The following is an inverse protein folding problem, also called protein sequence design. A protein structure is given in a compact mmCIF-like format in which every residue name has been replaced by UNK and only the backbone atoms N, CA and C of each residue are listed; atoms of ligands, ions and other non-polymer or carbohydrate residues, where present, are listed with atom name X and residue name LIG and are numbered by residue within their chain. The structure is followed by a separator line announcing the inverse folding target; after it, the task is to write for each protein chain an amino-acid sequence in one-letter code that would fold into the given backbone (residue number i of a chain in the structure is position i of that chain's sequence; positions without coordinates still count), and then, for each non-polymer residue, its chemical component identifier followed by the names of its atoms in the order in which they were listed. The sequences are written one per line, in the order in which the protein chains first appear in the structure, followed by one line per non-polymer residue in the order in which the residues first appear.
data_IF_194256716043
#
_entry.id   IF_194256716043
#
_cell.length_a   1.000
_cell.length_b   1.000
_cell.length_c   1.000
_cell.angle_alpha   90.00
_cell.angle_beta   90.00
_cell.angle_gamma   90.00
#
_symmetry.space_group_name_H-M   'P 1'
#
loop_
_entity.id
_entity.type
_entity.pdbx_description
1 polymer ?
#
# COMPACT_ATOMS: atom_id res chain seq x y z
N UNK A 1 -5.75 -17.81 -15.44
CA UNK A 1 -7.06 -17.57 -14.50
C UNK A 1 -6.74 -16.05 -14.44
N UNK A 2 -6.16 -15.29 -14.24
CA UNK A 2 -5.95 -13.56 -13.92
C UNK A 2 -6.40 -12.64 -15.46
N UNK A 3 -5.78 -13.32 -16.66
CA UNK A 3 -6.28 -12.70 -17.78
C UNK A 3 -7.16 -13.43 -18.09
N UNK A 4 -8.28 -14.50 -17.32
CA UNK A 4 -9.67 -14.62 -17.84
C UNK A 4 -10.37 -14.38 -17.08
N UNK A 5 -10.12 -13.37 -15.96
CA UNK A 5 -10.97 -12.51 -15.05
C UNK A 5 -10.99 -11.67 -15.48
N UNK A 6 -9.51 -11.14 -16.07
CA UNK A 6 -9.84 -9.65 -16.50
C UNK A 6 -10.55 -9.09 -18.22
N UNK A 7 -10.35 -10.74 -18.99
CA UNK A 7 -11.48 -10.61 -20.10
C UNK A 7 -12.66 -10.49 -19.65
N UNK A 8 -13.16 -11.36 -18.90
CA UNK A 8 -14.61 -11.23 -18.35
C UNK A 8 -15.13 -9.83 -18.24
N UNK A 9 -13.94 -8.84 -17.00
CA UNK A 9 -14.64 -7.79 -16.51
C UNK A 9 -14.33 -6.89 -17.07
N UNK A 10 -13.54 -6.72 -18.86
CA UNK A 10 -13.76 -5.90 -19.74
C UNK A 10 -15.03 -6.48 -20.06
N UNK A 11 -15.65 -7.52 -20.79
CA UNK A 11 -16.78 -7.76 -21.18
C UNK A 11 -18.23 -7.58 -20.88
N UNK A 12 -18.28 -7.08 -19.08
CA UNK A 12 -19.24 -6.66 -18.28
C UNK A 12 -18.80 -5.24 -18.51
N UNK A 13 -17.84 -4.42 -18.13
CA UNK A 13 -18.04 -3.18 -18.33
C UNK A 13 -18.55 -2.53 -20.01
N UNK A 14 -18.16 -3.38 -20.87
CA UNK A 14 -18.32 -3.01 -21.98
C UNK A 14 -20.13 -3.42 -22.45
N UNK A 15 -21.02 -4.17 -22.30
CA UNK A 15 -22.42 -4.30 -22.02
C UNK A 15 -22.96 -3.22 -20.83
N UNK A 16 -22.43 -3.21 -19.87
CA UNK A 16 -22.52 -1.61 -18.64
C UNK A 16 -22.70 -0.45 -19.90
N UNK A 17 -21.67 0.04 -20.54
CA UNK A 17 -21.77 1.14 -21.31
C UNK A 17 -22.18 1.17 -22.48
N UNK A 18 -22.76 -0.09 -22.86
CA UNK A 18 -23.61 -0.07 -24.15
C UNK A 18 -25.10 0.23 -23.62
N UNK A 19 -25.54 -0.31 -22.03
CA UNK A 19 -26.49 0.12 -21.72
C UNK A 19 -27.10 1.41 -21.25
N UNK A 20 -26.10 1.78 -20.76
CA UNK A 20 -26.01 3.39 -20.30
C UNK A 20 -26.09 4.31 -21.46
N UNK A 21 -25.15 4.00 -22.83
CA UNK A 21 -25.47 4.71 -24.12
C UNK A 21 -27.25 4.67 -24.64
N UNK A 22 -27.61 3.64 -24.35
CA UNK A 22 -28.65 3.80 -25.20
C UNK A 22 -29.56 4.27 -24.38
N UNK A 23 -29.66 4.41 -23.00
CA UNK A 23 -30.24 5.30 -21.64
C UNK A 23 -30.30 6.88 -21.94
N UNK A 24 -29.18 7.08 -22.36
CA UNK A 24 -28.64 8.60 -22.86
C UNK A 24 -29.33 8.96 -23.59
N UNK A 25 -29.42 8.11 -25.37
CA UNK A 25 -30.22 8.27 -26.36
C UNK A 25 -31.37 8.26 -26.26
N UNK A 26 -32.19 7.38 -25.13
CA UNK A 26 -33.75 8.03 -24.64
C UNK A 26 -34.34 8.84 -24.11
N UNK A 27 -32.99 9.65 -22.63
CA UNK A 27 -33.22 10.64 -22.48
C UNK A 27 -33.10 12.03 -23.09
N UNK A 28 -31.91 12.06 -24.18
CA UNK A 28 -31.88 12.82 -25.58
C UNK A 28 -33.47 13.40 -26.42
N UNK A 29 -33.80 11.74 -26.91
CA UNK A 29 -34.96 12.15 -27.33
C UNK A 29 -36.11 12.78 -26.46
N UNK A 30 -36.36 12.37 -25.47
CA UNK A 30 -37.46 12.96 -24.87
C UNK A 30 -37.26 14.51 -24.41
N UNK A 31 -35.92 14.74 -23.77
CA UNK A 31 -35.22 16.44 -23.72
C UNK A 31 -35.55 17.52 -25.07
N UNK A 32 -35.53 16.65 -26.26
CA UNK A 32 -35.55 17.29 -27.64
C UNK A 32 -37.44 17.66 -27.57
N UNK A 33 -38.55 16.39 -27.41
CA UNK A 33 -39.77 16.59 -27.54
C UNK A 33 -40.45 17.43 -26.22
N UNK A 34 -39.57 17.52 -25.47
CA UNK A 34 -40.14 18.77 -24.43
C UNK A 34 -39.89 20.17 -24.53
N UNK A 35 -38.36 20.02 -25.35
CA UNK A 35 -37.99 21.59 -25.68
C UNK A 35 -38.80 22.47 -27.16
N UNK A 36 -39.74 21.49 -27.89
CA UNK A 36 -40.53 21.19 -28.89
C UNK A 36 -41.90 21.98 -28.36
N UNK A 37 -42.12 21.59 -26.82
CA UNK A 37 -43.42 21.53 -26.94
C UNK A 37 -43.01 23.07 -25.81
N UNK A 38 -41.82 23.14 -25.05
CA UNK A 38 -42.30 24.72 -24.53
C UNK A 38 -42.05 25.57 -26.02
N UNK A 39 -41.34 25.13 -26.80
CA UNK A 39 -41.63 26.25 -27.89
C UNK A 39 -42.56 26.74 -28.69
N UNK A 40 -43.80 25.54 -28.62
CA UNK A 40 -44.89 25.84 -28.91
C UNK A 40 -45.87 26.61 -28.15
N UNK A 41 -45.47 26.78 -26.58
CA UNK A 41 -46.03 27.18 -25.88
C UNK A 41 -45.64 28.76 -25.88
N UNK A 42 -44.37 29.21 -25.49
CA UNK A 42 -43.91 30.43 -25.74
C UNK A 42 -44.81 31.71 -26.83
N UNK A 43 -44.50 30.32 -28.30
CA UNK A 43 -44.91 31.16 -29.72
C UNK A 43 -46.80 31.51 -29.02
N UNK A 44 -47.22 30.61 -28.43
CA UNK A 44 -48.57 31.07 -28.46
C UNK A 44 -48.96 32.29 -27.31
N UNK A 45 -47.78 32.24 -26.39
CA UNK A 45 -47.47 33.49 -25.26
C UNK A 45 -47.35 34.95 -26.24
N UNK A 46 -46.31 34.57 -27.17
CA UNK A 46 -46.25 35.97 -27.67
C UNK A 46 -46.92 36.71 -28.60
N UNK A 47 -47.73 35.43 -28.98
CA UNK A 47 -49.01 35.74 -29.93
C UNK A 47 -50.26 36.05 -28.97
N UNK A 48 -50.48 35.57 -28.00
CA UNK A 48 -51.45 36.47 -26.58
C UNK A 48 -50.71 37.86 -26.36
N UNK A 49 -49.71 38.04 -26.14
CA UNK A 49 -48.88 39.45 -25.70
C UNK A 49 -49.30 40.68 -27.22
N UNK A 50 -49.01 40.02 -27.84
CA UNK A 50 -49.11 40.84 -29.19
C UNK A 50 -51.09 41.22 -29.78
N UNK A 51 -51.75 40.56 -29.21
CA UNK A 51 -52.94 41.17 -29.23
C UNK A 51 -53.50 41.67 -28.76
N UNK A 52 -53.15 41.14 -27.27
CA UNK A 52 -53.88 41.99 -26.06
C UNK A 52 -53.19 43.70 -26.02
N UNK A 53 -51.76 43.98 -26.91
CA UNK A 53 -51.34 45.08 -27.00
C UNK A 53 -52.20 45.94 -27.97
N UNK A 54 -53.29 45.49 -28.82
CA UNK A 54 -53.73 46.01 -30.32
C UNK A 54 -54.97 46.18 -29.86
N UNK A 55 -55.68 45.56 -28.77
CA UNK A 55 -57.79 45.85 -29.32
C UNK A 55 -58.02 46.04 -28.60
N UNK A 56 -59.68 46.65 -28.97
CA UNK A 56 -60.29 47.09 -28.54
C UNK A 56 -61.62 46.34 -28.25
N UNK A 57 -62.69 46.64 -27.56
CA UNK A 57 -63.83 45.70 -26.58
C UNK A 57 -64.49 44.89 -27.58
N UNK A 58 -63.94 44.46 -28.63
CA UNK A 58 -65.51 43.78 -29.70
C UNK A 58 -64.12 42.67 -29.90
N UNK A 59 -62.66 43.05 -30.04
CA UNK A 59 -61.74 42.12 -30.33
C UNK A 59 -61.91 40.99 -29.07
N UNK A 60 -61.61 40.97 -28.14
CA UNK A 60 -61.47 40.32 -27.14
C UNK A 60 -62.61 39.12 -27.19
N UNK A 61 -64.11 39.47 -27.76
CA UNK A 61 -64.93 38.23 -28.14
C UNK A 61 -64.12 37.33 -29.41
N UNK A 62 -63.59 37.47 -30.02
CA UNK A 62 -63.28 36.52 -30.92
C UNK A 62 -61.91 35.89 -30.04
N UNK A 63 -61.00 36.51 -29.71
CA UNK A 63 -59.67 35.68 -28.60
C UNK A 63 -60.58 34.70 -27.86
N UNK A 64 -61.40 34.81 -27.28
CA UNK A 64 -61.78 33.33 -26.86
C UNK A 64 -62.18 32.07 -27.31
N UNK A 65 -62.58 32.19 -28.89
CA UNK A 65 -62.60 31.19 -29.52
C UNK A 65 -61.56 30.73 -29.73
N UNK A 66 -60.24 31.97 -30.41
CA UNK A 66 -58.59 31.35 -31.18
C UNK A 66 -58.63 30.77 -29.74
N UNK A 67 -58.84 31.05 -28.47
CA UNK A 67 -57.97 30.67 -27.43
C UNK A 67 -58.08 28.56 -27.22
N UNK A 68 -59.35 28.81 -27.47
CA UNK A 68 -60.07 27.15 -28.12
C UNK A 68 -59.42 26.19 -28.51
N UNK A 69 -59.02 27.28 -29.71
CA UNK A 69 -58.35 26.51 -30.83
C UNK A 69 -56.78 26.14 -30.70
N UNK A 70 -56.20 27.39 -30.18
CA UNK A 70 -54.97 27.07 -30.15
C UNK A 70 -54.24 26.55 -28.64
N UNK A 71 -54.78 26.14 -27.90
CA UNK A 71 -54.68 25.17 -27.09
C UNK A 71 -55.40 23.96 -27.07
N UNK A 72 -54.85 22.92 -27.88
CA UNK A 72 -56.01 21.49 -28.28
C UNK A 72 -56.29 21.47 -26.81
N UNK A 73 -57.71 20.47 -26.60
CA UNK A 73 -57.85 20.02 -25.92
C UNK A 73 -57.53 18.92 -25.09
N UNK A 74 -56.06 18.81 -24.81
CA UNK A 74 -55.26 17.52 -24.45
C UNK A 74 -54.89 18.23 -22.61
N UNK A 75 -55.55 19.28 -22.37
CA UNK A 75 -55.46 19.86 -21.01
C UNK A 75 -56.81 20.04 -20.40
N UNK A 76 -57.10 18.25 -20.65
CA UNK A 76 -58.39 17.37 -19.86
C UNK A 76 -58.06 17.27 -19.00
N UNK A 77 -58.35 17.43 -17.88
CA UNK A 77 -58.60 16.87 -16.33
C UNK A 77 -57.81 15.85 -16.08
N UNK A 78 -56.82 15.48 -16.38
CA UNK A 78 -55.75 14.57 -15.84
C UNK A 78 -54.97 15.25 -15.21
N UNK A 79 -54.67 15.84 -14.01
CA UNK A 79 -53.13 15.61 -13.30
C UNK A 79 -52.65 14.95 -13.30
N UNK A 80 -52.11 14.16 -14.21
CA UNK A 80 -50.70 13.49 -14.33
C UNK A 80 -50.01 14.57 -14.04
N UNK A 81 -49.38 14.47 -12.97
CA UNK A 81 -48.36 14.44 -12.39
C UNK A 81 -47.17 14.13 -13.31
N UNK A 82 -46.23 14.70 -13.91
CA UNK A 82 -45.33 14.82 -14.84
C UNK A 82 -44.54 13.96 -14.21
N UNK A 83 -44.69 12.74 -14.55
CA UNK A 83 -43.92 11.43 -13.70
C UNK A 83 -42.36 11.24 -14.30
N UNK A 84 -41.89 11.75 -13.46
CA UNK A 84 -40.23 11.73 -14.09
C UNK A 84 -40.02 10.03 -13.95
N UNK A 85 -41.04 9.60 -14.70
CA UNK A 85 -40.79 8.14 -13.75
C UNK A 85 -39.73 7.28 -15.13
N UNK A 86 -38.45 7.70 -13.89
CA UNK A 86 -37.30 6.80 -13.86
C UNK A 86 -37.39 5.10 -14.49
N UNK A 87 -39.02 4.57 -14.36
CA UNK A 87 -39.58 3.26 -14.44
C UNK A 87 -39.24 2.99 -15.82
N UNK A 88 -38.57 3.48 -16.60
CA UNK A 88 -38.07 3.35 -17.91
C UNK A 88 -36.39 3.16 -18.54
N UNK A 89 -35.27 3.54 -17.14
CA UNK A 89 -34.31 3.85 -17.27
C UNK A 89 -33.95 2.20 -16.53
N UNK A 90 -33.12 1.26 -17.28
CA UNK A 90 -32.63 0.16 -16.62
C UNK A 90 -31.69 -0.13 -15.75
N UNK A 91 -32.24 -0.34 -14.64
CA UNK A 91 -31.21 -0.23 -13.31
C UNK A 91 -30.27 -1.59 -13.81
N UNK A 92 -28.77 -1.63 -13.57
CA UNK A 92 -27.73 -2.51 -13.88
C UNK A 92 -27.81 -2.97 -12.24
N UNK A 93 -27.73 -4.22 -12.21
CA UNK A 93 -28.22 -5.01 -10.92
C UNK A 93 -26.48 -6.32 -11.56
N UNK A 94 -25.50 -5.57 -10.64
CA UNK A 94 -24.50 -6.69 -11.23
C UNK A 94 -24.81 -8.08 -9.64
N UNK A 95 -25.06 -9.12 -10.39
CA UNK A 95 -24.88 -10.59 -9.70
C UNK A 95 -23.50 -11.10 -9.40
N UNK A 96 -23.29 -11.28 -8.11
CA UNK A 96 -22.54 -12.08 -7.95
C UNK A 96 -21.86 -13.61 -7.84
N UNK A 97 -21.04 -13.74 -8.56
CA UNK A 97 -20.59 -15.59 -8.65
C UNK A 97 -20.29 -16.06 -7.37
N UNK A 98 -21.28 -16.87 -7.00
CA UNK A 98 -21.24 -17.21 -5.47
C UNK A 98 -20.31 -18.32 -5.29
N UNK A 99 -20.35 -19.18 -6.55
CA UNK A 99 -19.42 -20.51 -7.08
C UNK A 99 -18.19 -19.88 -6.82
N UNK A 100 -17.60 -18.89 -7.24
CA UNK A 100 -15.97 -18.35 -6.70
C UNK A 100 -15.96 -17.80 -5.59
N UNK A 101 -17.01 -16.61 -5.24
CA UNK A 101 -16.28 -16.68 -3.74
C UNK A 101 -16.70 -17.41 -2.80
N UNK A 102 -17.47 -18.51 -2.83
CA UNK A 102 -17.42 -19.63 -2.12
C UNK A 102 -16.05 -20.80 -2.32
N UNK A 103 -15.34 -20.68 -3.30
CA UNK A 103 -13.82 -20.95 -3.97
C UNK A 103 -13.11 -20.48 -3.31
N UNK A 104 -13.21 -19.02 -2.97
CA UNK A 104 -11.81 -18.00 -2.87
C UNK A 104 -11.90 -17.97 -1.07
N UNK A 105 -13.36 -18.06 -0.63
CA UNK A 105 -13.87 -17.95 0.95
C UNK A 105 -13.49 -19.21 1.65
N UNK A 106 -13.55 -20.98 0.76
CA UNK A 106 -13.13 -21.84 1.61
C UNK A 106 -11.79 -22.59 0.67
N UNK A 107 -11.35 -22.24 -0.25
CA UNK A 107 -10.51 -22.73 -0.92
C UNK A 107 -9.33 -21.72 -0.34
N UNK A 108 -9.12 -21.00 0.25
CA UNK A 108 -7.98 -19.94 0.84
C UNK A 108 -6.61 -19.83 -0.50
N UNK A 109 -6.18 -18.74 -0.24
CA UNK A 109 -4.80 -18.64 -0.27
C UNK A 109 -3.58 -19.02 -0.37
N UNK A 110 -3.76 -19.95 1.35
CA UNK A 110 -3.55 -20.48 2.36
C UNK A 110 -3.95 -20.34 3.55
N UNK A 111 -3.53 -21.05 4.51
CA UNK A 111 -4.26 -21.61 5.75
C UNK A 111 -3.42 -20.86 7.09
N UNK A 112 -4.02 -20.15 7.72
CA UNK A 112 -3.29 -19.63 8.82
C UNK A 112 -3.11 -20.30 10.50
N UNK A 113 -1.99 -20.97 10.52
CA UNK A 113 -1.99 -21.98 11.98
C UNK A 113 -1.29 -21.14 12.78
N UNK A 114 -1.47 -21.19 13.96
CA UNK A 114 -1.39 -20.46 15.57
C UNK A 114 -0.27 -21.83 15.73
N UNK A 115 1.07 -21.46 16.17
CA UNK A 115 1.92 -22.14 16.67
C UNK A 115 2.10 -22.58 17.86
N UNK A 116 1.93 -23.62 18.65
CA UNK A 116 1.17 -24.03 19.67
C UNK A 116 2.89 -23.75 20.74
N UNK A 117 3.99 -23.56 20.30
CA UNK A 117 5.22 -23.70 20.85
C UNK A 117 5.42 -22.37 21.64
N UNK A 118 5.92 -22.30 22.73
CA UNK A 118 6.01 -21.59 23.72
C UNK A 118 7.27 -20.94 24.33
N UNK A 119 8.18 -20.25 24.18
CA UNK A 119 9.71 -19.97 23.75
C UNK A 119 9.80 -19.94 25.47
N UNK A 120 9.40 -19.33 26.12
CA UNK A 120 9.67 -18.91 27.64
C UNK A 120 9.26 -20.02 28.57
N UNK A 121 8.56 -21.03 27.79
CA UNK A 121 8.14 -22.33 28.46
C UNK A 121 9.37 -23.23 28.54
N UNK A 122 9.95 -23.21 26.93
CA UNK A 122 11.10 -23.87 26.42
C UNK A 122 12.01 -23.98 27.58
N UNK A 123 12.79 -25.47 27.52
CA UNK A 123 14.01 -25.46 28.36
C UNK A 123 15.23 -26.36 28.05
N UNK A 124 16.47 -25.78 28.57
CA UNK A 124 17.44 -26.33 27.62
C UNK A 124 18.20 -26.93 29.31
N UNK A 125 18.88 -28.13 28.87
CA UNK A 125 19.75 -29.31 30.04
C UNK A 125 20.62 -29.80 29.32
N UNK A 126 22.22 -29.97 29.97
CA UNK A 126 23.03 -30.50 29.37
C UNK A 126 24.50 -30.13 29.81
N UNK A 127 25.49 -31.21 30.16
CA UNK A 127 26.70 -30.59 30.46
C UNK A 127 27.25 -29.63 29.80
N UNK A 128 27.35 -29.25 28.77
CA UNK A 128 27.67 -28.48 27.63
C UNK A 128 26.85 -26.92 28.23
N UNK A 129 26.06 -27.15 29.07
CA UNK A 129 25.93 -25.37 29.78
C UNK A 129 26.22 -24.93 31.03
N UNK A 130 27.47 -25.84 31.62
CA UNK A 130 27.55 -25.84 32.85
C UNK A 130 29.32 -26.13 32.56
N UNK A 131 30.01 -26.72 31.96
CA UNK A 131 31.59 -27.08 31.58
C UNK A 131 31.29 -27.30 30.45
N UNK A 132 32.81 -26.02 29.41
CA UNK A 132 32.81 -26.95 28.22
C UNK A 132 34.36 -26.38 28.15
N UNK A 133 35.17 -27.28 27.79
CA UNK A 133 36.41 -27.81 27.43
C UNK A 133 37.27 -26.53 25.90
N UNK A 134 38.05 -25.95 26.51
CA UNK A 134 38.71 -25.45 24.81
C UNK A 134 39.15 -26.88 23.63
N UNK A 135 38.40 -26.39 22.54
CA UNK A 135 39.06 -27.64 21.94
C UNK A 135 38.44 -29.07 21.99
N UNK A 136 37.18 -29.25 23.00
CA UNK A 136 36.54 -30.20 23.31
C UNK A 136 35.26 -30.40 22.62
N UNK A 137 34.05 -31.06 21.97
CA UNK A 137 33.00 -30.49 21.46
C UNK A 137 31.87 -30.94 23.07
N UNK A 138 31.42 -29.50 22.96
CA UNK A 138 30.26 -29.41 24.21
C UNK A 138 28.67 -29.63 23.27
N UNK A 139 28.38 -30.26 24.30
CA UNK A 139 26.77 -30.07 23.50
C UNK A 139 25.50 -30.47 24.40
N UNK A 140 24.22 -29.30 24.76
CA UNK A 140 23.13 -29.80 25.33
C UNK A 140 22.11 -29.87 24.41
N UNK A 141 20.97 -29.96 25.10
CA UNK A 141 19.70 -30.19 24.56
C UNK A 141 18.56 -28.92 25.18
N UNK A 142 18.16 -28.48 24.01
CA UNK A 142 17.34 -27.61 23.89
C UNK A 142 15.92 -28.47 23.74
N UNK A 143 14.53 -28.33 24.53
CA UNK A 143 13.07 -28.32 24.24
C UNK A 143 11.99 -28.15 24.23
N UNK A 144 11.82 -27.74 23.05
CA UNK A 144 10.73 -26.83 22.78
C UNK A 144 8.91 -27.25 23.73
N UNK A 145 8.21 -26.63 24.34
CA UNK A 145 7.09 -26.97 25.14
C UNK A 145 5.99 -25.87 24.63
N UNK A 146 4.65 -26.45 24.92
CA UNK A 146 4.19 -25.33 24.45
C UNK A 146 3.11 -24.48 26.09
N UNK A 147 1.82 -24.04 25.73
CA UNK A 147 1.47 -23.22 26.74
C UNK A 147 1.48 -24.34 28.27
N UNK A 148 0.78 -25.34 28.40
CA UNK A 148 0.62 -26.37 29.01
C UNK A 148 2.28 -26.76 30.33
N UNK A 149 3.43 -26.14 29.12
CA UNK A 149 4.85 -27.15 29.44
C UNK A 149 4.88 -28.41 29.23
N UNK A 150 4.26 -28.60 28.14
CA UNK A 150 4.49 -30.31 27.87
C UNK A 150 5.55 -29.79 26.08
N UNK A 151 6.00 -31.05 26.00
CA UNK A 151 7.19 -30.84 24.96
C UNK A 151 5.89 -30.96 23.64
N UNK A 152 6.79 -29.59 22.79
CA UNK A 152 5.69 -30.08 21.56
C UNK A 152 6.63 -29.90 20.32
N UNK A 153 6.96 -30.34 19.22
CA UNK A 153 7.49 -30.20 18.27
C UNK A 153 6.74 -29.64 16.77
N UNK A 154 7.06 -28.22 16.58
CA UNK A 154 6.41 -27.81 15.08
C UNK A 154 7.08 -27.91 14.16
N UNK A 155 7.09 -28.67 12.96
CA UNK A 155 7.73 -28.80 11.84
C UNK A 155 8.26 -27.28 11.08
N UNK A 156 7.56 -26.21 11.81
CA UNK A 156 8.04 -25.15 11.12
C UNK A 156 8.66 -24.20 12.14
N UNK A 157 8.92 -24.61 13.54
CA UNK A 157 10.07 -24.44 14.66
C UNK A 157 11.14 -24.18 14.01
N UNK A 158 11.94 -22.75 14.01
CA UNK A 158 13.59 -22.71 13.93
C UNK A 158 14.13 -22.46 15.28
N UNK A 159 15.25 -23.98 15.57
CA UNK A 159 15.96 -23.20 16.50
C UNK A 159 17.57 -22.99 16.11
N UNK A 160 17.92 -22.26 16.44
CA UNK A 160 19.47 -21.57 16.86
C UNK A 160 20.20 -21.98 18.44
N UNK A 161 21.51 -21.53 18.27
CA UNK A 161 22.28 -21.33 19.31
C UNK A 161 23.47 -20.41 19.17
N UNK A 162 23.54 -19.43 20.15
CA UNK A 162 24.49 -18.63 20.29
C UNK A 162 25.64 -19.09 21.37
N UNK A 163 26.42 -18.83 21.66
CA UNK A 163 27.65 -18.94 23.13
C UNK A 163 28.41 -17.58 22.34
N UNK A 164 27.90 -16.87 23.85
CA UNK A 164 28.88 -15.27 23.81
C UNK A 164 29.70 -15.14 24.87
N UNK A 165 30.24 -14.40 25.16
CA UNK A 165 30.52 -14.13 26.07
C UNK A 165 30.40 -12.97 27.22
N UNK A 166 30.59 -12.10 28.33
CA UNK A 166 29.88 -11.47 29.16
C UNK A 166 30.28 -10.04 28.60
N UNK A 167 31.13 -9.79 27.64
CA UNK A 167 30.75 -8.62 27.00
C UNK A 167 30.34 -8.67 25.76
N UNK A 168 29.26 -9.72 24.94
CA UNK A 168 28.48 -9.83 24.11
C UNK A 168 29.06 -10.24 22.85
N UNK A 169 30.62 -10.58 22.92
CA UNK A 169 30.79 -11.09 21.86
C UNK A 169 31.53 -12.90 21.60
N UNK A 170 31.04 -13.21 20.81
CA UNK A 170 30.92 -14.93 20.14
C UNK A 170 31.94 -15.80 20.74
N UNK A 171 32.10 -16.85 21.84
CA UNK A 171 33.15 -17.54 22.22
C UNK A 171 32.99 -19.02 21.53
N UNK A 172 32.54 -19.07 20.72
CA UNK A 172 32.02 -20.81 20.28
C UNK A 172 32.56 -20.83 18.73
N UNK A 173 33.45 -21.24 17.98
CA UNK A 173 33.26 -21.94 16.71
C UNK A 173 32.28 -23.25 16.19
N UNK A 174 31.75 -23.29 15.10
CA UNK A 174 31.11 -24.41 14.93
C UNK A 174 29.66 -25.01 15.57
N UNK A 175 28.87 -23.76 16.20
CA UNK A 175 27.63 -24.11 16.78
C UNK A 175 26.34 -24.62 15.61
N UNK A 176 26.05 -26.19 16.25
CA UNK A 176 25.66 -26.69 15.32
C UNK A 176 23.89 -27.03 16.03
N UNK A 177 23.03 -27.23 15.45
CA UNK A 177 21.81 -27.53 16.25
C UNK A 177 21.00 -28.67 15.22
N UNK A 178 21.05 -29.63 16.09
CA UNK A 178 20.14 -31.22 14.89
C UNK A 178 18.94 -30.96 15.77
N UNK A 179 17.86 -30.85 14.83
CA UNK A 179 16.43 -31.19 14.77
C UNK A 179 16.05 -32.43 15.60
N UNK A 180 15.78 -33.37 16.50
CA UNK A 180 15.36 -34.61 16.37
C UNK A 180 13.64 -34.96 15.86
N UNK A 181 13.25 -34.23 15.37
CA UNK A 181 11.75 -34.06 14.67
C UNK A 181 10.56 -34.55 16.21
N UNK A 182 10.98 -34.45 16.87
CA UNK A 182 10.15 -34.83 18.37
C UNK A 182 9.96 -33.52 19.31
N UNK A 183 10.62 -32.10 18.90
CA UNK A 183 10.58 -31.09 19.78
C UNK A 183 11.59 -31.07 20.75
N UNK A 184 12.80 -32.07 20.43
CA UNK A 184 14.58 -31.40 20.99
C UNK A 184 15.30 -31.63 20.17
N UNK A 185 16.31 -30.66 20.31
CA UNK A 185 17.26 -30.01 19.50
C UNK A 185 18.65 -30.56 19.99
N UNK A 186 19.51 -31.41 19.55
CA UNK A 186 20.70 -31.24 20.22
C UNK A 186 21.43 -29.78 19.54
N UNK A 187 22.47 -29.16 20.41
CA UNK A 187 22.93 -27.90 20.30
C UNK A 187 24.38 -28.64 20.50
N UNK A 188 25.65 -28.61 19.67
CA UNK A 188 26.90 -28.91 19.92
C UNK A 188 27.76 -27.72 19.11
N UNK A 189 28.87 -27.54 19.92
CA UNK A 189 30.03 -26.40 19.95
C UNK A 189 31.27 -26.57 20.49
N UNK A 190 32.06 -26.15 19.91
CA UNK A 190 33.82 -25.96 20.38
C UNK A 190 33.69 -24.02 21.49
N UNK A 191 34.25 -24.69 22.57
CA UNK A 191 34.52 -23.39 23.38
C UNK A 191 35.80 -22.61 22.64
N UNK A 192 36.01 -21.63 22.36
CA UNK A 192 37.68 -20.74 21.79
C UNK A 192 38.09 -19.67 23.03
N UNK A 193 37.71 -19.34 23.64
CA UNK A 193 37.83 -18.76 25.02
C UNK A 193 37.80 -19.15 26.47
N UNK A 194 38.51 -18.92 27.21
CA UNK A 194 38.24 -19.58 28.69
C UNK A 194 37.53 -18.28 29.20
N UNK A 195 36.52 -18.42 30.17
CA UNK A 195 35.67 -17.45 31.30
C UNK A 195 34.12 -18.33 31.13
N UNK A 196 33.14 -17.13 31.67
CA UNK A 196 32.00 -17.42 31.91
C UNK A 196 31.35 -17.12 30.60
N UNK A 197 30.46 -18.06 29.84
CA UNK A 197 30.10 -17.49 28.72
C UNK A 197 28.17 -17.90 28.89
N UNK A 198 27.42 -17.54 27.96
CA UNK A 198 25.86 -17.19 28.16
C UNK A 198 26.06 -18.05 27.24
N UNK A 199 25.00 -19.09 27.39
CA UNK A 199 24.83 -20.06 26.34
C UNK A 199 22.78 -19.17 25.62
N UNK A 200 22.28 -18.46 24.09
CA UNK A 200 21.77 -17.82 23.91
C UNK A 200 20.71 -18.73 22.95
N UNK A 201 19.64 -19.26 23.04
CA UNK A 201 18.88 -20.21 22.70
C UNK A 201 17.44 -19.28 21.92
N UNK A 202 17.30 -19.26 20.21
CA UNK A 202 16.28 -18.65 20.23
C UNK A 202 15.86 -19.61 18.96
N UNK A 203 14.44 -19.46 18.95
CA UNK A 203 13.37 -20.16 18.88
C UNK A 203 12.63 -18.94 17.82
N UNK A 204 12.07 -18.90 16.78
CA UNK A 204 11.62 -18.00 15.93
C UNK A 204 9.79 -18.72 15.30
N UNK A 205 9.07 -17.67 14.94
CA UNK A 205 7.76 -18.35 14.57
C UNK A 205 7.33 -17.11 14.23
N UNK A 206 6.26 -16.88 13.01
CA UNK A 206 5.28 -15.91 12.35
C UNK A 206 4.73 -14.27 12.92
N UNK A 207 5.08 -14.28 14.17
CA UNK A 207 4.76 -13.50 15.36
C UNK A 207 5.40 -11.92 15.31
N UNK A 208 6.47 -12.14 13.99
CA UNK A 208 7.33 -10.76 14.41
C UNK A 208 8.42 -11.28 14.77
N UNK A 209 9.61 -12.58 14.84
CA UNK A 209 10.63 -13.22 14.83
C UNK A 209 11.49 -12.60 13.32
N UNK A 210 13.32 -12.21 14.32
CA UNK A 210 13.93 -11.76 13.19
C UNK A 210 14.33 -13.38 12.29
N UNK A 211 14.12 -13.51 11.21
CA UNK A 211 14.55 -14.03 10.50
C UNK A 211 16.02 -14.43 9.86
N UNK A 212 16.49 -13.55 9.13
CA UNK A 212 18.07 -13.04 9.01
C UNK A 212 18.37 -12.01 8.67
N UNK A 213 19.53 -11.44 8.91
CA UNK A 213 20.16 -10.25 8.07
C UNK A 213 21.07 -11.01 7.14
N UNK A 214 21.47 -9.80 6.12
CA UNK A 214 22.75 -9.91 5.17
C UNK A 214 23.01 -8.39 5.20
N UNK A 215 24.92 -8.44 4.55
CA UNK A 215 25.18 -7.37 4.78
C UNK A 215 25.96 -6.67 5.71
N UNK A 216 27.00 -5.47 5.60
CA UNK A 216 28.15 -5.24 6.31
C UNK A 216 27.97 -3.72 5.52
N UNK A 217 28.72 -3.13 6.78
CA UNK A 217 28.94 -1.29 6.21
C UNK A 217 30.08 -1.81 5.86
N UNK A 218 29.72 -0.82 4.25
CA UNK A 218 30.61 -1.22 3.43
C UNK A 218 30.18 -0.22 2.10
N UNK A 219 31.51 -0.52 0.89
CA UNK A 219 30.98 0.04 -0.79
C UNK A 219 30.81 -0.93 -1.59
N UNK A 220 31.23 -2.25 -1.33
CA UNK A 220 31.58 -3.38 -1.98
C UNK A 220 30.26 -4.32 -2.10
N UNK A 221 30.00 -5.38 -3.15
CA UNK A 221 28.85 -5.78 -3.40
C UNK A 221 28.44 -6.47 -2.16
N UNK A 222 26.88 -6.78 -1.53
CA UNK A 222 26.06 -6.77 -0.60
C UNK A 222 27.01 -6.05 0.83
N UNK A 223 27.68 -5.18 0.67
CA UNK A 223 27.81 -4.28 1.47
C UNK A 223 26.99 -2.81 1.58
N UNK A 224 26.41 -2.28 2.25
CA UNK A 224 25.87 -1.10 2.52
C UNK A 224 26.28 0.10 3.29
N UNK A 225 25.68 1.15 2.64
CA UNK A 225 26.15 2.72 3.07
C UNK A 225 24.64 3.43 3.17
N UNK A 226 24.30 3.54 4.43
CA UNK A 226 23.14 3.81 4.91
C UNK A 226 21.32 3.32 4.08
N UNK A 227 21.74 2.20 3.90
CA UNK A 227 20.30 1.53 3.80
C UNK A 227 19.15 2.18 3.73
N UNK A 228 18.03 3.01 2.73
CA UNK A 228 16.88 3.62 3.25
C UNK A 228 15.48 2.49 2.37
N UNK A 229 15.54 2.48 1.42
CA UNK A 229 14.37 1.74 1.18
C UNK A 229 14.42 0.35 0.94
N UNK A 230 13.53 -0.52 1.16
CA UNK A 230 13.11 -1.93 0.50
C UNK A 230 12.24 -2.48 -0.32
N UNK A 231 12.34 -2.99 -0.96
CA UNK A 231 10.98 -3.74 -1.70
C UNK A 231 11.43 -5.47 -2.04
N UNK A 232 9.99 -5.88 -2.63
CA UNK A 232 10.44 -7.03 -2.70
C UNK A 232 9.58 -7.10 -4.44
N UNK A 233 10.52 -8.27 -5.71
CA UNK A 233 10.28 -8.67 -6.65
C UNK A 233 9.32 -9.46 -6.95
N UNK A 234 8.63 -9.79 -7.88
CA UNK A 234 7.80 -11.45 -8.25
C UNK A 234 8.22 -11.77 -7.61
N UNK A 235 9.56 -12.98 -7.83
CA UNK A 235 10.10 -13.61 -7.84
C UNK A 235 10.90 -13.72 -6.25
N UNK A 236 10.22 -13.06 -5.27
CA UNK A 236 10.79 -12.50 -3.97
C UNK A 236 11.92 -12.54 -3.80
N UNK A 237 12.83 -11.88 -4.74
CA UNK A 237 14.08 -10.86 -4.67
C UNK A 237 14.21 -9.78 -3.78
N UNK A 238 14.76 -9.53 -2.93
CA UNK A 238 15.01 -8.35 -2.34
C UNK A 238 15.69 -7.12 -2.32
N UNK A 239 15.33 -6.01 -3.10
CA UNK A 239 15.82 -4.77 -3.39
C UNK A 239 15.85 -3.96 -2.57
N UNK A 240 17.13 -3.26 -2.55
CA UNK A 240 17.73 -2.37 -1.51
C UNK A 240 18.31 -1.31 -2.14
N UNK A 241 17.25 -0.16 -1.95
CA UNK A 241 18.00 1.21 -1.90
C UNK A 241 19.29 1.50 -1.39
N UNK A 242 20.90 1.82 -1.35
CA UNK A 242 21.62 1.63 -0.52
C UNK A 242 22.06 3.50 -0.83
N UNK A 243 21.43 4.21 -0.63
CA UNK A 243 21.67 5.75 -0.67
C UNK A 243 22.57 6.28 -0.51
N UNK A 244 23.74 5.83 0.81
CA UNK A 244 25.45 6.75 0.54
C UNK A 244 25.79 6.21 -0.46
N UNK A 245 25.91 4.77 -0.44
CA UNK A 245 26.67 4.31 -2.21
C UNK A 245 25.78 4.80 -3.56
N UNK A 246 25.07 5.69 -3.16
CA UNK A 246 24.25 6.35 -4.61
C UNK A 246 23.46 5.01 -5.37
N UNK A 247 23.59 3.90 -5.32
CA UNK A 247 23.02 2.59 -5.98
C UNK A 247 21.86 2.02 -5.22
N UNK A 248 21.30 1.01 -6.57
CA UNK A 248 20.24 -0.07 -5.62
C UNK A 248 20.99 -1.26 -5.77
N UNK A 249 20.59 -2.51 -5.03
CA UNK A 249 21.22 -3.86 -4.83
C UNK A 249 20.03 -4.76 -4.33
N UNK A 250 20.15 -5.97 -5.82
CA UNK A 250 19.28 -7.14 -5.53
C UNK A 250 19.82 -8.08 -5.13
N UNK A 251 18.89 -9.03 -3.87
CA UNK A 251 19.25 -9.57 -3.43
C UNK A 251 18.36 -10.95 -3.49
N UNK A 252 18.84 -12.26 -3.56
CA UNK A 252 17.93 -13.33 -3.59
C UNK A 252 16.91 -13.26 -2.10
N UNK A 253 16.22 -14.15 -2.07
CA UNK A 253 15.18 -14.30 -0.78
C UNK A 253 15.67 -14.78 0.28
N UNK A 254 17.22 -15.77 0.28
CA UNK A 254 17.97 -16.24 1.20
C UNK A 254 18.94 -15.09 1.32
N UNK A 255 19.11 -13.83 1.26
CA UNK A 255 19.84 -12.19 1.41
C UNK A 255 21.44 -12.63 0.31
N UNK A 256 21.78 -13.43 -0.51
CA UNK A 256 22.51 -13.82 -1.42
C UNK A 256 22.81 -12.54 -2.26
N UNK A 257 23.60 -11.78 -2.60
CA UNK A 257 23.72 -10.79 -3.18
C UNK A 257 23.36 -11.12 -5.24
N UNK A 258 22.78 -10.80 -6.40
CA UNK A 258 22.55 -11.25 -7.41
C UNK A 258 23.03 -10.32 -8.03
N UNK A 259 22.36 -8.67 -8.36
CA UNK A 259 23.18 -7.87 -8.78
C UNK A 259 23.19 -6.06 -8.25
N UNK A 260 23.79 -4.93 -8.91
CA UNK A 260 23.24 -3.85 -8.84
C UNK A 260 23.39 -2.78 -10.39
N UNK A 261 22.79 -1.93 -9.93
CA UNK A 261 22.69 -0.54 -10.79
C UNK A 261 22.61 0.14 -9.98
N UNK A 262 22.97 1.95 -10.94
CA UNK A 262 23.14 3.20 -10.54
C UNK A 262 24.70 3.23 -10.29
N UNK A 263 24.44 3.88 -9.36
CA UNK A 263 26.27 4.92 -8.95
C UNK A 263 25.62 6.42 -9.16
N UNK A 264 26.82 7.51 -8.55
CA UNK A 264 26.42 8.87 -8.07
C UNK A 264 26.73 9.18 -9.59
N UNK A 265 25.57 10.35 -9.55
CA UNK A 265 25.09 11.38 -10.25
C UNK A 265 24.36 11.74 -10.98
N UNK A 266 23.83 12.10 -12.27
CA UNK A 266 22.60 12.65 -12.62
C UNK A 266 22.57 12.12 -13.82
N UNK A 267 23.55 11.67 -14.50
CA UNK A 267 22.95 10.53 -15.93
C UNK A 267 21.70 9.58 -15.80
N UNK A 268 21.21 9.63 -16.56
CA UNK A 268 19.76 8.59 -16.46
C UNK A 268 20.22 7.37 -15.63
N UNK A 269 21.21 6.65 -15.79
CA UNK A 269 21.42 5.22 -15.48
C UNK A 269 22.43 5.41 -13.56
N UNK A 270 22.52 7.11 -13.55
CA UNK A 270 22.97 6.87 -12.09
C UNK A 270 21.94 7.52 -11.32
N UNK A 271 22.16 7.43 -9.91
CA UNK A 271 21.59 8.26 -8.73
C UNK A 271 22.15 8.62 -7.64
N UNK A 272 21.43 10.11 -7.36
CA UNK A 272 21.86 10.64 -6.03
C UNK A 272 21.20 11.05 -4.80
N UNK A 273 21.80 10.17 -4.08
CA UNK A 273 21.29 10.10 -2.75
C UNK A 273 19.49 9.74 -2.83
N UNK A 274 19.79 8.38 -3.67
CA UNK A 274 18.23 7.69 -3.60
C UNK A 274 17.33 7.46 -2.18
N UNK A 275 16.47 7.46 -2.14
CA UNK A 275 15.64 7.15 -0.56
C UNK A 275 14.60 5.66 -0.86
N UNK A 276 13.46 6.09 -1.31
CA UNK A 276 12.76 4.83 -1.29
C UNK A 276 12.36 4.36 -2.68
N UNK A 277 11.95 3.17 -2.62
CA UNK A 277 11.49 2.33 -3.73
C UNK A 277 10.37 1.87 -3.72
N UNK A 278 9.89 1.83 -4.92
CA UNK A 278 8.76 0.92 -5.35
C UNK A 278 8.73 -0.14 -5.83
N UNK A 279 8.04 -1.04 -6.21
CA UNK A 279 8.20 -2.05 -7.54
C UNK A 279 6.58 -1.89 -8.05
N UNK A 280 6.69 -1.70 -9.01
CA UNK A 280 5.02 -1.58 -10.06
C UNK A 280 4.81 -2.99 -10.24
N UNK A 281 3.51 -3.20 -10.95
CA UNK A 281 2.51 -4.23 -11.10
C UNK A 281 3.36 -5.05 -12.33
N UNK A 282 4.41 -4.52 -12.94
CA UNK A 282 4.74 -4.87 -14.10
C UNK A 282 5.96 -5.78 -13.98
N UNK A 283 6.72 -5.37 -12.78
CA UNK A 283 7.99 -5.54 -12.26
C UNK A 283 9.20 -4.32 -12.69
N UNK A 284 8.90 -3.31 -13.11
CA UNK A 284 9.41 -2.01 -12.63
C UNK A 284 9.65 -1.39 -11.38
N UNK A 285 10.53 -0.88 -11.45
CA UNK A 285 11.29 -0.25 -10.14
C UNK A 285 11.37 1.44 -10.26
N UNK A 286 10.52 2.11 -9.12
CA UNK A 286 10.35 3.25 -9.23
C UNK A 286 11.49 3.36 -7.98
N UNK A 287 12.49 4.71 -7.92
CA UNK A 287 13.22 5.17 -6.92
C UNK A 287 13.10 6.80 -7.16
N UNK A 288 12.67 7.22 -5.85
CA UNK A 288 12.81 8.57 -5.59
C UNK A 288 14.35 8.94 -5.79
N UNK A 289 15.01 9.62 -6.18
CA UNK A 289 16.32 10.21 -6.73
C UNK A 289 16.61 11.36 -5.80
N UNK A 290 16.46 11.61 -4.58
CA UNK A 290 16.24 12.65 -3.77
C UNK A 290 16.90 13.98 -4.02
N UNK A 291 17.97 14.04 -4.42
CA UNK A 291 19.17 14.69 -4.76
C UNK A 291 19.14 15.67 -5.83
N UNK A 292 18.79 14.71 -6.93
CA UNK A 292 18.27 14.60 -8.40
C UNK A 292 16.87 15.52 -8.48
N UNK A 293 16.68 15.40 -7.79
CA UNK A 293 14.89 15.84 -7.02
C UNK A 293 13.61 15.41 -8.60
N UNK A 294 13.89 14.14 -8.72
CA UNK A 294 13.00 13.61 -9.55
C UNK A 294 13.09 12.01 -9.33
N UNK A 295 11.75 11.35 -9.43
CA UNK A 295 11.69 9.97 -9.69
C UNK A 295 12.37 9.26 -11.02
N UNK A 296 12.66 8.18 -10.67
CA UNK A 296 13.43 7.35 -11.78
C UNK A 296 12.32 6.40 -12.06
N UNK A 297 12.53 5.66 -12.99
CA UNK A 297 11.93 4.08 -12.96
C UNK A 297 12.83 3.18 -13.98
N UNK A 298 13.13 2.19 -13.70
CA UNK A 298 14.45 1.22 -14.20
C UNK A 298 13.32 -0.50 -14.30
N UNK A 299 13.70 -0.75 -15.50
CA UNK A 299 13.30 -2.32 -15.28
C UNK A 299 13.84 -3.12 -14.64
N UNK A 300 12.82 -4.35 -13.99
CA UNK A 300 13.80 -5.71 -13.24
C UNK A 300 15.18 -5.81 -13.22
N UNK A 301 15.90 -5.49 -14.26
CA UNK A 301 17.06 -5.60 -14.55
C UNK A 301 18.23 -4.40 -14.60
N UNK A 302 17.45 -3.98 -13.97
CA UNK A 302 18.44 -2.30 -13.88
C UNK A 302 18.33 -1.29 -15.19
N UNK A 303 18.08 -1.20 -15.99
CA UNK A 303 18.37 -0.80 -17.09
C UNK A 303 17.34 0.82 -16.87
N UNK A 304 18.02 1.71 -17.07
CA UNK A 304 17.07 2.86 -17.20
C UNK A 304 16.00 2.88 -17.91
N UNK A 305 14.56 3.36 -17.92
CA UNK A 305 13.38 3.15 -18.69
C UNK A 305 12.68 5.00 -18.79
N UNK A 306 12.41 5.32 -17.92
CA UNK A 306 11.74 6.98 -17.86
C UNK A 306 12.26 7.67 -16.22
N UNK A 307 12.16 8.77 -16.45
CA UNK A 307 12.03 10.33 -15.15
C UNK A 307 11.23 10.89 -15.63
N UNK A 308 10.62 11.49 -14.23
CA UNK A 308 9.73 12.46 -14.29
C UNK A 308 10.17 13.42 -13.04
N UNK A 309 10.12 14.59 -13.31
CA UNK A 309 10.51 15.79 -12.20
C UNK A 309 9.36 16.75 -12.41
N UNK A 310 8.03 16.42 -12.53
CA UNK A 310 6.84 16.92 -12.14
C UNK A 310 6.41 18.47 -12.71
N UNK A 311 5.39 18.84 -13.20
CA UNK A 311 5.39 20.15 -13.23
C UNK A 311 4.55 21.29 -12.22
N UNK A 312 4.94 20.15 -10.92
CA UNK A 312 5.21 20.80 -9.18
C UNK A 312 6.52 20.65 -8.94
N UNK A 313 7.59 20.79 -9.45
CA UNK A 313 9.04 20.50 -9.28
C UNK A 313 9.08 19.46 -8.05
N UNK A 314 9.47 18.70 -7.91
CA UNK A 314 10.02 17.89 -6.59
C UNK A 314 11.05 18.99 -6.07
N UNK A 315 11.28 18.93 -4.50
CA UNK A 315 12.82 19.49 -3.89
C UNK A 315 13.12 18.58 -3.06
N UNK A 316 12.58 17.18 -2.45
CA UNK A 316 13.37 16.37 -1.88
C UNK A 316 12.34 15.20 -1.52
N UNK A 317 12.13 14.76 -2.83
CA UNK A 317 11.13 13.25 -3.20
C UNK A 317 11.73 12.04 -1.86
N UNK A 318 10.85 11.51 -1.56
CA UNK A 318 11.07 10.37 -0.47
C UNK A 318 10.93 9.35 -0.79
N UNK A 319 9.80 9.14 -0.87
CA UNK A 319 8.59 7.93 -1.56
C UNK A 319 8.02 8.06 -3.00
N UNK A 320 7.77 7.22 -3.62
CA UNK A 320 7.25 7.25 -4.67
C UNK A 320 6.32 5.77 -4.74
N UNK A 321 5.22 5.83 -4.50
CA UNK A 321 3.91 4.83 -4.95
C UNK A 321 3.12 4.93 -5.90
N UNK A 322 2.66 3.51 -6.74
CA UNK A 322 1.79 3.74 -7.94
C UNK A 322 0.78 2.87 -6.89
N UNK A 323 -0.36 3.64 -7.43
CA UNK A 323 -1.67 3.43 -7.14
C UNK A 323 -2.46 3.08 -8.29
N UNK A 324 -3.28 2.41 -8.61
CA UNK A 324 -4.18 2.80 -10.33
C UNK A 324 -3.69 3.44 -10.57
N UNK A 325 -4.40 4.72 -11.22
CA UNK A 325 -4.01 5.69 -12.73
C UNK A 325 -2.88 6.68 -11.59
N UNK A 326 -2.44 6.75 -10.51
CA UNK A 326 -1.82 7.53 -9.48
C UNK A 326 -0.41 7.36 -9.52
N UNK A 327 0.66 7.89 -9.68
CA UNK A 327 1.74 7.99 -8.46
C UNK A 327 1.49 9.21 -7.76
N UNK A 328 2.02 8.43 -6.17
CA UNK A 328 1.71 9.56 -5.65
C UNK A 328 3.29 10.05 -4.12
N UNK A 329 3.83 10.61 -4.20
CA UNK A 329 5.09 11.15 -4.11
C UNK A 329 5.31 12.02 -2.17
N UNK A 330 6.30 11.80 -1.39
CA UNK A 330 5.99 12.04 -0.26
C UNK A 330 7.51 13.28 -0.81
N UNK A 331 7.15 14.38 -0.96
CA UNK A 331 8.63 15.48 -0.88
C UNK A 331 8.36 15.91 0.41
N UNK A 332 9.68 15.54 1.06
CA UNK A 332 10.22 16.43 2.69
C UNK A 332 10.14 17.51 2.75
N UNK A 333 10.70 17.92 2.15
CA UNK A 333 11.77 19.72 2.36
C UNK A 333 10.27 20.80 2.19
N UNK A 334 9.40 20.23 1.07
CA UNK A 334 7.99 21.02 0.98
C UNK A 334 6.70 20.40 1.93
N UNK A 335 6.95 19.54 3.06
CA UNK A 335 6.43 18.92 3.69
C UNK A 335 4.88 18.92 3.63
N UNK A 336 4.72 18.12 2.06
CA UNK A 336 3.48 18.11 1.31
C UNK A 336 3.42 16.40 0.40
N UNK A 337 2.42 16.13 0.15
CA UNK A 337 2.28 14.88 -1.20
C UNK A 337 1.25 14.98 -2.22
N UNK A 338 2.62 14.77 -3.16
CA UNK A 338 2.46 15.58 -4.78
C UNK A 338 1.88 14.25 -4.87
N UNK A 339 0.92 14.11 -5.70
CA UNK A 339 -0.24 13.57 -6.91
C UNK A 339 0.10 14.18 -8.15
N UNK A 340 0.70 13.08 -9.03
CA UNK A 340 0.61 12.96 -10.42
C UNK A 340 -0.13 11.60 -11.19
N UNK A 341 -0.07 11.90 -12.48
CA UNK A 341 -1.24 11.13 -13.28
C UNK A 341 0.18 9.94 -13.74
N UNK A 342 -0.28 8.62 -14.19
CA UNK A 342 0.98 7.81 -15.12
C UNK A 342 1.99 8.38 -16.46
N UNK A 343 0.95 9.40 -16.91
CA UNK A 343 2.06 10.11 -17.82
C UNK A 343 2.56 10.96 -17.23
N UNK A 344 3.04 11.28 -15.64
CA UNK A 344 3.48 12.30 -15.23
C UNK A 344 3.71 13.57 -14.71
N UNK A 345 2.10 13.68 -15.13
CA UNK A 345 1.37 15.22 -15.09
C UNK A 345 1.10 15.51 -13.60
N UNK A 346 1.52 16.44 -13.22
CA UNK A 346 0.83 17.17 -11.75
C UNK A 346 -1.09 17.12 -11.60
N UNK A 347 -1.20 16.33 -10.61
CA UNK A 347 -2.67 16.66 -10.54
C UNK A 347 -3.00 17.48 -9.17
N UNK A 348 -2.50 16.87 -8.44
CA UNK A 348 -2.70 18.23 -7.25
C UNK A 348 -1.81 17.48 -6.24
N UNK A 349 -1.80 19.17 -4.73
CA UNK A 349 -1.05 18.34 -3.76
C UNK A 349 -1.42 18.95 -2.56
N UNK A 350 -1.25 18.41 -1.21
CA UNK A 350 -1.93 18.10 -0.34
C UNK A 350 -1.06 18.30 0.66
N UNK A 351 -0.76 19.31 2.05
CA UNK A 351 -0.21 19.41 3.47
C UNK A 351 0.91 20.22 2.96
N UNK A 352 0.96 21.01 3.80
CA UNK A 352 1.85 21.93 4.61
C UNK A 352 2.97 21.68 5.79
N UNK A 353 3.72 22.51 6.29
CA UNK A 353 5.05 22.82 7.75
C UNK A 353 3.34 22.86 8.34
N UNK A 354 4.20 21.82 9.78
CA UNK A 354 2.75 22.05 11.06
C UNK A 354 2.59 20.64 11.28
N UNK A 355 1.47 20.87 12.74
CA UNK A 355 0.88 19.46 13.43
C UNK A 355 -0.21 19.67 13.47
N UNK A 356 -1.03 20.60 12.53
CA UNK A 356 -2.40 19.81 12.46
C UNK A 356 -2.78 19.05 11.80
N UNK A 357 -4.03 18.45 11.92
CA UNK A 357 -4.57 17.17 10.33
C UNK A 357 -4.47 17.60 9.21
N UNK A 358 -3.56 16.71 8.62
CA UNK A 358 -3.00 16.88 7.38
C UNK A 358 -2.44 17.99 6.99
N UNK A 359 -1.36 18.78 8.23
CA UNK A 359 0.11 19.29 7.92
C UNK A 359 1.12 18.51 8.54
N UNK A 360 2.04 18.72 7.66
CA UNK A 360 3.17 17.80 7.74
C UNK A 360 5.04 18.15 8.46
N UNK A 361 5.44 17.32 9.35
CA UNK A 361 6.85 17.77 9.40
C UNK A 361 7.57 16.51 9.35
N UNK A 362 8.50 16.69 7.81
CA UNK A 362 8.78 15.71 6.76
C UNK A 362 8.57 14.24 6.72
N UNK A 363 7.41 14.46 6.06
CA UNK A 363 6.67 12.95 5.37
C UNK A 363 7.87 12.18 5.33
N UNK A 364 7.58 10.88 5.35
CA UNK A 364 8.59 10.12 4.65
C UNK A 364 8.24 8.99 3.85
N UNK A 365 7.84 7.97 4.46
CA UNK A 365 7.43 6.90 3.16
C UNK A 365 5.77 7.11 3.50
N UNK A 366 5.32 6.61 2.33
CA UNK A 366 3.96 5.89 1.75
C UNK A 366 3.60 4.64 1.62
N UNK A 367 2.41 4.58 1.97
CA UNK A 367 1.23 2.78 1.76
C UNK A 367 -0.08 3.48 1.34
N UNK A 368 -0.38 2.42 0.66
CA UNK A 368 -1.96 2.32 0.68
C UNK A 368 -2.40 1.10 0.51
N UNK A 369 -3.61 1.20 1.31
CA UNK A 369 -4.55 0.10 1.68
C UNK A 369 -5.06 -0.68 0.31
N UNK A 370 -5.63 -1.84 0.56
CA UNK A 370 -6.43 -2.39 -0.35
C UNK A 370 -8.01 -1.26 -0.52
N UNK A 371 -8.31 -0.59 0.79
CA UNK A 371 -9.51 0.74 0.48
C UNK A 371 -9.14 1.63 0.05
N UNK A 372 -7.88 2.10 -0.16
CA UNK A 372 -8.04 3.10 -0.77
C UNK A 372 -7.08 4.22 0.01
N UNK A 373 -7.03 3.80 1.36
CA UNK A 373 -6.61 4.70 2.20
C UNK A 373 -4.56 4.81 2.07
N UNK A 374 -4.40 6.13 1.96
CA UNK A 374 -3.44 6.47 1.84
C UNK A 374 -2.40 6.84 3.27
N UNK A 375 -1.35 5.93 4.15
CA UNK A 375 -0.99 6.17 5.19
C UNK A 375 0.23 7.00 5.17
N UNK A 376 0.52 8.09 5.59
CA UNK A 376 2.08 8.80 5.56
C UNK A 376 2.75 8.90 6.73
N UNK A 377 3.66 8.27 6.67
CA UNK A 377 4.70 8.52 7.93
C UNK A 377 5.39 10.12 8.22
N UNK A 378 4.86 10.81 8.81
CA UNK A 378 4.50 12.12 9.67
C UNK A 378 5.54 12.11 10.60
N UNK A 379 7.25 11.80 10.18
CA UNK A 379 8.20 11.34 11.27
C UNK A 379 8.30 12.55 12.67
N UNK A 380 8.58 13.95 12.04
CA UNK A 380 9.22 14.62 12.96
C UNK A 380 8.09 15.07 13.77
N UNK A 381 6.60 14.65 13.68
CA UNK A 381 5.27 14.54 14.27
C UNK A 381 5.41 13.42 15.29
N UNK A 382 5.78 12.45 14.91
CA UNK A 382 5.75 10.84 15.71
C UNK A 382 4.56 10.79 15.49
N UNK A 383 3.86 10.24 14.04
CA UNK A 383 2.62 10.23 14.40
C UNK A 383 2.56 9.47 12.18
N UNK A 384 1.60 8.47 12.53
CA UNK A 384 1.18 8.13 10.91
C UNK A 384 -0.43 8.96 11.04
N UNK A 385 -0.20 9.45 9.60
CA UNK A 385 -1.71 10.16 8.92
C UNK A 385 -2.42 8.99 8.44
N UNK A 386 -3.71 9.19 7.77
CA UNK A 386 -4.09 8.66 6.83
C UNK A 386 -5.64 9.42 6.16
N UNK A 387 -5.22 9.24 4.92
CA UNK A 387 -5.77 10.07 3.57
C UNK A 387 -6.60 9.15 2.99
N UNK A 388 -7.78 10.10 2.41
CA UNK A 388 -8.40 9.52 1.35
C UNK A 388 -7.15 9.59 -0.33
N UNK A 389 -7.31 9.36 -1.55
CA UNK A 389 -6.76 9.80 -2.28
C UNK A 389 -6.59 11.04 -2.95
N UNK A 390 -8.06 11.99 -2.64
CA UNK A 390 -8.43 13.41 -2.58
C UNK A 390 -7.16 14.01 -1.97
N UNK A 391 -7.02 13.49 -0.96
CA UNK A 391 -6.03 14.12 -0.09
C UNK A 391 -6.76 14.63 1.75
N UNK A 392 -7.49 14.47 1.55
CA UNK A 392 -8.65 14.52 2.82
C UNK A 392 -8.28 13.24 3.96
N UNK A 393 -8.20 14.16 5.10
CA UNK A 393 -7.68 13.24 6.27
C UNK A 393 -8.58 12.42 6.84
N UNK A 394 -8.48 11.74 6.97
CA UNK A 394 -9.50 10.69 8.01
C UNK A 394 -9.12 10.46 9.28
N UNK A 395 -7.61 9.76 9.64
CA UNK A 395 -7.69 9.83 10.54
C UNK A 395 -6.06 9.79 11.34
N UNK A 396 -5.51 9.79 12.33
CA UNK A 396 -4.20 9.43 12.38
C UNK A 396 -4.06 8.70 13.85
N UNK A 397 -2.84 8.01 13.92
CA UNK A 397 -2.65 7.54 15.26
C UNK A 397 -1.14 7.44 15.35
N UNK A 398 -0.63 7.07 16.86
CA UNK A 398 0.80 7.79 16.76
C UNK A 398 0.81 8.97 18.08
N UNK A 399 1.67 9.09 18.99
CA UNK A 399 2.21 10.37 19.33
C UNK A 399 3.59 9.88 20.22
N UNK A 400 4.24 11.10 19.89
CA UNK A 400 5.64 10.44 20.88
C UNK A 400 5.85 10.62 22.17
N UNK A 401 6.72 8.92 22.11
CA UNK A 401 7.22 8.46 23.08
C UNK A 401 7.65 6.49 22.71
N UNK A 402 7.66 5.93 23.88
CA UNK A 402 8.29 4.53 23.70
C UNK A 402 7.03 3.58 24.25
N UNK A 403 6.21 3.76 24.17
CA UNK A 403 4.99 2.81 24.50
C UNK A 403 4.45 2.30 23.35
N UNK A 404 3.56 1.10 23.37
CA UNK A 404 2.37 0.50 22.13
C UNK A 404 1.87 1.60 21.71
N UNK A 405 1.86 1.89 20.90
CA UNK A 405 1.00 2.64 19.67
C UNK A 405 1.29 4.83 20.23
N UNK A 406 3.01 4.42 21.19
CA UNK A 406 3.57 6.17 20.52
C UNK A 406 5.07 5.89 19.87
N UNK A 407 5.28 6.91 19.22
CA UNK A 407 6.43 6.69 17.77
C UNK A 407 7.51 7.51 18.49
N UNK A 408 8.84 7.20 17.72
CA UNK A 408 10.19 8.65 18.13
C UNK A 408 10.58 8.14 16.43
N UNK A 409 9.84 8.88 15.90
CA UNK A 409 10.67 9.48 13.91
C UNK A 409 9.98 8.15 13.02
N UNK A 410 8.38 7.75 13.53
CA UNK A 410 8.40 6.85 12.58
C UNK A 410 8.54 7.03 10.49
N UNK A 411 9.08 5.92 9.76
CA UNK A 411 9.74 5.85 9.19
C UNK A 411 9.25 5.19 8.02
N UNK A 412 8.82 4.38 8.52
CA UNK A 412 7.73 3.43 6.80
C UNK A 412 6.87 2.53 7.56
N UNK A 413 5.76 2.67 6.52
CA UNK A 413 4.17 2.08 7.19
C UNK A 413 4.18 0.78 5.87
N UNK A 414 4.12 -0.39 6.51
CA UNK A 414 3.59 -1.24 5.36
C UNK A 414 2.20 -1.90 5.53
N UNK A 415 1.51 -2.07 4.32
CA UNK A 415 0.04 -2.89 5.24
C UNK A 415 0.11 -4.03 5.15
N UNK A 416 -0.03 -5.42 5.89
CA UNK A 416 -0.30 -6.72 5.85
C UNK A 416 -1.50 -7.12 4.60
N UNK A 417 -0.98 -8.07 4.69
CA UNK A 417 -2.35 -9.31 3.64
C UNK A 417 -3.38 -9.54 4.40
N UNK A 418 -3.55 -9.36 5.53
CA UNK A 418 -4.46 -9.47 6.91
C UNK A 418 -5.61 -7.95 7.23
N UNK A 419 -4.70 -7.12 6.28
CA UNK A 419 -5.24 -5.40 7.06
C UNK A 419 -4.66 -4.74 8.20
N UNK A 420 -3.65 -5.47 8.86
CA UNK A 420 -2.75 -5.08 9.61
C UNK A 420 -1.94 -4.10 9.38
N UNK A 421 -1.68 -3.05 9.98
CA UNK A 421 -0.40 -2.11 9.67
C UNK A 421 0.71 -2.23 10.60
N UNK A 422 1.85 -2.43 9.88
CA UNK A 422 3.31 -2.58 10.23
C UNK A 422 4.41 -0.92 10.31
N UNK A 423 4.71 -0.61 11.08
CA UNK A 423 5.29 0.90 11.41
C UNK A 423 6.47 0.51 11.84
N UNK A 424 7.57 1.28 10.99
CA UNK A 424 9.13 0.90 11.41
C UNK A 424 9.25 1.96 12.12
N UNK A 425 10.01 2.15 13.36
CA UNK A 425 10.77 3.05 14.16
C UNK A 425 12.06 3.73 13.80
N UNK A 426 12.64 4.77 13.43
CA UNK A 426 13.88 5.15 13.35
C UNK A 426 14.92 5.41 14.80
N UNK A 427 13.74 5.86 15.62
CA UNK A 427 14.87 6.24 17.07
C UNK A 427 13.89 5.25 18.20
N UNK A 428 13.48 4.26 17.75
CA UNK A 428 13.10 3.35 18.80
C UNK A 428 13.29 2.13 18.69
N UNK A 429 14.03 1.94 17.28
CA UNK A 429 14.64 0.53 17.26
C UNK A 429 13.73 -0.32 16.65
N UNK A 430 12.70 -0.13 16.37
CA UNK A 430 11.67 -0.87 16.86
C UNK A 430 10.71 -0.89 15.40
N UNK A 431 9.69 -2.38 15.67
CA UNK A 431 8.73 -2.42 14.61
C UNK A 431 7.41 -2.45 15.10
N UNK A 432 6.77 -1.85 15.28
CA UNK A 432 5.09 -1.94 15.75
C UNK A 432 3.84 -2.40 14.79
N UNK A 433 3.34 -3.37 15.33
CA UNK A 433 1.54 -3.47 14.20
C UNK A 433 0.52 -3.20 14.93
N UNK A 434 -0.24 -2.63 14.14
CA UNK A 434 -1.67 -2.53 14.73
C UNK A 434 -2.67 -2.71 13.53
N UNK A 435 -3.75 -3.02 14.20
CA UNK A 435 -5.26 -3.64 14.07
C UNK A 435 -5.79 -2.43 13.05
#
# INVERSE_FOLDING_TARGET
MIAVIEAKKQEIFNEADHEAQQSLERLRIQRIEMEQKVKMIETAVTKFETLLKRSTSAELAELDKAINTIIPKEVDDEREQLDCDLEGLRQLIFEENEALKAKTIHGGIGRVFSSESKADQSTAKGKGLTEAIIGIQANFVLTTKNAKGQQCYEKRDRVTAEIKNQEGHDCATEVRVKDNHDGSYKVSYFAKETGRCQAVVKIFSSDGTYLRSFGSKGDKQGEFNYPTGIAFDKNNNIIVVDSGNHRVQLFSEQGEYLSQFGGKGNLDHQLFNPHGLSVENDGNIIIADSKNKLIKTFSPKGHYLNRFEGEGSLTYPVHCIQYEKYLIVSDSDEHCIKVFDRNSSFLYKFGKEGNGDGEFNYPQYLSVNKAGHLMVCDSLNHRVQVFDLSGKFITKFGSRGDKKGEFNAPFSAAVLSDGRILVSEFSNHGIQIFE
#
